data_IF_710213903336
#
_entry.id   IF_710213903336
#
_cell.length_a   1.000
_cell.length_b   1.000
_cell.length_c   1.000
_cell.angle_alpha   90.00
_cell.angle_beta   90.00
_cell.angle_gamma   90.00
#
_symmetry.space_group_name_H-M   'P 1'
#
loop_
_entity.id
_entity.type
_entity.pdbx_description
1 polymer ?
#
# COMPACT_ATOMS: atom_id res chain seq x y z
N UNK A 1 18.45 17.15 -7.77
CA UNK A 1 17.00 17.26 -7.57
C UNK A 1 15.89 16.94 -6.44
N UNK A 2 15.11 17.58 -6.08
CA UNK A 2 14.46 17.50 -4.74
C UNK A 2 14.28 16.21 -3.86
N UNK A 3 14.53 16.01 -2.64
CA UNK A 3 13.86 14.67 -2.30
C UNK A 3 12.80 15.14 -2.31
N UNK A 4 12.01 13.89 -2.48
CA UNK A 4 10.29 13.63 -2.27
C UNK A 4 9.68 13.51 -0.67
N UNK A 5 8.79 14.43 -0.52
CA UNK A 5 7.97 14.06 0.68
C UNK A 5 7.09 13.05 0.19
N UNK A 6 6.93 12.14 1.17
CA UNK A 6 5.64 11.08 0.88
C UNK A 6 4.75 11.52 1.97
N UNK A 7 3.10 11.82 0.88
CA UNK A 7 2.11 11.91 1.82
C UNK A 7 1.39 10.99 2.54
N UNK A 8 0.46 11.51 2.79
CA UNK A 8 -0.50 10.19 3.96
C UNK A 8 -1.46 10.28 3.15
N UNK A 9 -2.51 9.35 2.78
CA UNK A 9 -3.71 9.17 2.73
C UNK A 9 -4.58 9.62 3.79
N UNK A 10 -4.97 10.44 3.90
CA UNK A 10 -6.27 10.70 5.13
C UNK A 10 -7.20 11.30 4.48
N UNK A 11 -8.60 10.86 5.19
CA UNK A 11 -9.84 10.88 4.99
C UNK A 11 -9.99 10.81 3.64
N UNK A 12 -9.38 10.50 2.40
CA UNK A 12 -9.71 10.34 0.96
C UNK A 12 -9.09 11.65 0.23
N UNK A 13 -7.93 11.91 1.48
CA UNK A 13 -6.70 12.84 0.17
C UNK A 13 -6.05 12.90 0.78
N UNK A 14 -4.64 13.22 -0.05
CA UNK A 14 -3.47 13.09 0.56
C UNK A 14 -2.75 14.41 1.04
N UNK A 15 -2.17 13.94 2.05
CA UNK A 15 -1.63 15.05 3.04
C UNK A 15 -0.43 15.20 3.74
N UNK A 16 0.17 15.94 3.54
CA UNK A 16 1.55 16.35 3.99
C UNK A 16 1.75 16.33 5.79
N UNK A 17 2.74 14.81 6.39
CA UNK A 17 2.47 15.57 7.47
C UNK A 17 3.70 16.25 8.06
N UNK A 18 3.76 16.98 9.29
CA UNK A 18 4.63 17.89 9.85
C UNK A 18 5.86 17.71 10.41
N UNK A 19 6.94 17.83 10.53
CA UNK A 19 8.38 17.47 10.71
C UNK A 19 8.81 16.21 10.31
N UNK A 20 8.47 15.65 8.70
CA UNK A 20 8.99 15.13 8.10
C UNK A 20 10.63 14.49 8.27
N UNK A 21 11.00 13.27 8.83
CA UNK A 21 12.01 12.98 8.65
C UNK A 21 12.57 11.88 7.35
N UNK A 22 13.82 11.72 7.25
CA UNK A 22 14.58 11.07 6.10
C UNK A 22 14.70 9.90 5.80
N UNK A 23 14.32 9.60 4.59
CA UNK A 23 14.62 8.01 4.44
C UNK A 23 15.51 7.44 3.96
N UNK A 24 16.83 7.40 4.41
CA UNK A 24 18.23 6.97 3.66
C UNK A 24 17.92 5.67 2.75
N UNK A 25 19.19 5.73 1.82
CA UNK A 25 19.10 4.45 0.98
C UNK A 25 19.78 3.58 1.92
N UNK A 26 19.63 2.57 1.80
CA UNK A 26 20.24 1.18 2.64
C UNK A 26 21.65 0.94 1.70
N UNK A 27 22.05 1.49 0.61
CA UNK A 27 23.31 1.04 -0.57
C UNK A 27 24.26 1.73 0.28
N UNK A 28 24.20 3.69 0.31
CA UNK A 28 24.70 4.47 0.42
C UNK A 28 24.35 5.55 1.42
N UNK A 29 23.61 5.33 1.89
CA UNK A 29 22.70 6.36 2.94
C UNK A 29 22.41 7.83 2.28
N UNK A 30 22.20 7.96 1.08
CA UNK A 30 21.79 8.84 0.01
C UNK A 30 19.91 9.02 0.58
N UNK A 31 19.56 10.15 0.65
CA UNK A 31 18.20 10.63 0.99
C UNK A 31 17.24 10.26 -0.30
N UNK A 32 16.35 8.89 0.01
CA UNK A 32 15.28 8.28 -0.72
C UNK A 32 14.37 9.52 -1.20
N UNK A 33 13.75 9.78 0.15
CA UNK A 33 12.32 10.33 0.66
C UNK A 33 12.27 11.30 1.74
N UNK A 34 11.74 11.97 1.77
CA UNK A 34 11.05 12.74 3.66
C UNK A 34 9.70 12.00 3.81
N UNK A 35 9.18 11.69 5.03
CA UNK A 35 8.20 11.23 5.21
C UNK A 35 7.87 11.31 7.02
N UNK A 36 6.83 12.15 7.24
CA UNK A 36 6.39 12.34 8.41
C UNK A 36 4.53 12.25 8.82
N UNK A 37 4.42 11.95 10.14
CA UNK A 37 2.71 11.79 10.50
C UNK A 37 2.47 13.10 11.48
N UNK A 38 3.42 13.84 11.45
CA UNK A 38 2.92 15.30 12.83
C UNK A 38 1.77 15.81 12.15
N UNK A 39 0.96 16.41 13.03
CA UNK A 39 -0.61 16.80 12.72
C UNK A 39 -1.64 16.37 11.81
N UNK A 40 -1.77 14.83 12.02
CA UNK A 40 -2.74 14.47 11.53
C UNK A 40 -3.43 13.98 12.27
N UNK A 41 -4.68 13.92 12.64
CA UNK A 41 -6.25 13.57 13.12
C UNK A 41 -5.98 12.25 13.03
N UNK A 42 -5.21 11.15 13.71
CA UNK A 42 -5.51 9.56 13.53
C UNK A 42 -7.18 9.38 14.30
N UNK A 43 -7.88 10.06 14.91
CA UNK A 43 -9.39 10.09 15.96
C UNK A 43 -10.00 9.98 14.41
N UNK A 44 -9.99 10.97 13.76
CA UNK A 44 -10.83 11.20 12.67
C UNK A 44 -10.72 10.29 11.75
N UNK A 45 -9.45 10.52 11.01
CA UNK A 45 -8.82 9.15 10.55
C UNK A 45 -9.66 7.61 10.68
N UNK A 46 -9.85 7.29 11.83
CA UNK A 46 -10.32 5.96 12.30
C UNK A 46 -11.94 6.33 12.21
N UNK A 47 -12.37 7.54 12.60
CA UNK A 47 -13.62 7.41 12.34
C UNK A 47 -14.12 7.10 11.00
N UNK A 48 -13.30 7.90 10.10
CA UNK A 48 -13.87 7.91 8.55
C UNK A 48 -13.39 6.36 7.91
N UNK A 49 -12.36 6.00 8.25
CA UNK A 49 -12.31 4.81 7.91
C UNK A 49 -13.89 3.94 8.64
N UNK A 50 -14.32 3.66 10.02
CA UNK A 50 -15.55 2.76 10.37
C UNK A 50 -16.79 3.05 10.27
N UNK A 51 -17.10 5.25 9.55
CA UNK A 51 -18.44 5.39 9.54
C UNK A 51 -18.27 5.59 7.92
N UNK A 52 -17.52 5.64 7.15
CA UNK A 52 -17.27 5.85 5.58
C UNK A 52 -16.95 4.40 4.83
N UNK A 53 -15.69 3.83 5.27
CA UNK A 53 -15.37 2.70 4.73
C UNK A 53 -15.72 1.62 4.99
N UNK A 54 -16.51 1.39 6.13
CA UNK A 54 -17.12 0.32 6.80
C UNK A 54 -18.40 -0.37 6.03
N UNK A 55 -19.16 0.84 5.99
CA UNK A 55 -20.07 0.21 5.66
C UNK A 55 -20.52 0.32 4.19
N UNK A 56 -19.27 0.82 3.14
CA UNK A 56 -18.92 0.65 1.38
C UNK A 56 -18.73 -0.38 1.11
N UNK A 57 -17.48 -1.09 2.33
CA UNK A 57 -17.09 -2.59 2.40
C UNK A 57 -18.43 -3.48 2.38
N UNK A 58 -19.03 -3.36 3.40
CA UNK A 58 -19.64 -4.23 4.37
C UNK A 58 -21.08 -4.60 3.12
N UNK A 59 -21.52 -3.45 2.45
CA UNK A 59 -22.52 -3.16 1.50
C UNK A 59 -22.40 -4.46 0.00
N UNK A 60 -20.92 -4.89 -0.19
CA UNK A 60 -20.45 -5.79 -1.39
C UNK A 60 -20.76 -7.13 -0.51
N UNK A 61 -20.84 -8.20 -1.57
CA UNK A 61 -20.67 -9.07 -1.32
C UNK A 61 -19.49 -9.66 -1.05
N UNK A 62 -18.89 -11.29 -0.71
CA UNK A 62 -17.31 -11.91 -0.23
C UNK A 62 -17.14 -11.75 -1.63
N UNK A 63 -17.85 -12.12 -2.82
CA UNK A 63 -17.33 -12.62 -4.30
C UNK A 63 -17.00 -11.22 -4.60
N UNK A 64 -17.74 -10.15 -4.28
CA UNK A 64 -17.47 -8.69 -4.78
C UNK A 64 -15.84 -8.22 -4.74
N UNK A 65 -15.95 -8.46 -2.80
CA UNK A 65 -14.63 -7.84 -2.21
C UNK A 65 -13.52 -9.03 -2.27
N UNK A 66 -13.54 -10.06 -2.86
CA UNK A 66 -12.67 -10.73 -3.53
C UNK A 66 -12.35 -10.70 -4.94
N UNK A 67 -13.30 -10.01 -6.11
CA UNK A 67 -12.69 -9.08 -6.91
C UNK A 67 -11.66 -8.18 -6.84
N UNK A 68 -12.48 -7.24 -6.20
CA UNK A 68 -11.29 -6.26 -5.91
C UNK A 68 -10.14 -6.70 -5.45
N UNK A 69 -10.31 -7.72 -4.29
CA UNK A 69 -8.86 -8.05 -4.09
C UNK A 69 -8.02 -8.51 -5.14
N UNK A 70 -8.66 -9.10 -5.82
CA UNK A 70 -7.99 -9.19 -7.69
C UNK A 70 -7.79 -8.22 -8.06
N UNK A 71 -7.85 -7.20 -8.05
CA UNK A 71 -7.90 -6.22 -8.96
C UNK A 71 -6.30 -5.21 -8.49
N UNK A 72 -6.17 -5.19 -6.71
CA UNK A 72 -5.22 -4.77 -5.97
C UNK A 72 -4.07 -5.48 -6.38
N UNK A 73 -3.73 -6.74 -6.53
CA UNK A 73 -3.05 -7.89 -6.87
C UNK A 73 -2.17 -7.78 -8.35
N UNK A 74 -3.33 -7.40 -9.47
CA UNK A 74 -3.33 -6.92 -10.82
C UNK A 74 -2.60 -6.00 -10.73
N UNK A 75 -3.30 -4.81 -9.91
CA UNK A 75 -2.62 -3.39 -9.89
C UNK A 75 -0.88 -3.67 -9.66
N UNK A 76 -0.80 -3.92 -8.50
CA UNK A 76 0.54 -4.47 -8.10
C UNK A 76 1.80 -4.73 -9.36
N UNK A 77 1.17 -5.57 -10.25
CA UNK A 77 1.86 -6.51 -11.06
C UNK A 77 2.42 -6.04 -12.29
N UNK A 78 0.81 -4.78 -12.46
CA UNK A 78 1.18 -3.65 -13.89
C UNK A 78 2.71 -3.01 -13.37
N UNK A 79 2.75 -2.57 -12.41
CA UNK A 79 3.86 -1.58 -11.65
C UNK A 79 4.83 -2.50 -11.33
N UNK A 80 5.27 -3.60 -11.14
CA UNK A 80 5.98 -4.47 -10.66
C UNK A 80 7.58 -3.83 -10.80
N UNK A 81 8.21 -3.45 -11.88
CA UNK A 81 9.19 -2.85 -12.35
C UNK A 81 9.89 -1.23 -12.00
N UNK A 82 8.87 -0.86 -11.56
CA UNK A 82 8.66 0.69 -10.99
C UNK A 82 8.92 0.40 -9.63
N UNK A 83 8.03 -0.73 -8.74
CA UNK A 83 8.41 -0.97 -7.67
C UNK A 83 9.73 -1.90 -7.01
N UNK A 84 10.49 -2.47 -8.41
CA UNK A 84 11.90 -2.94 -8.06
C UNK A 84 12.72 -2.07 -8.22
N UNK A 85 12.54 -0.92 -9.12
CA UNK A 85 13.68 0.20 -9.13
C UNK A 85 13.65 0.73 -7.47
N UNK A 86 12.41 1.15 -6.74
CA UNK A 86 12.66 1.52 -5.37
C UNK A 86 12.78 0.47 -4.41
N UNK A 87 12.68 -0.92 -4.34
CA UNK A 87 13.09 -1.69 -3.39
C UNK A 87 14.55 -1.97 -3.72
N UNK A 88 15.27 -1.51 -5.19
CA UNK A 88 16.57 -1.82 -4.97
C UNK A 88 17.35 -0.95 -4.04
N UNK A 89 16.70 0.20 -3.68
CA UNK A 89 17.24 1.38 -2.73
C UNK A 89 16.94 0.77 -1.10
N UNK A 90 16.33 -0.14 -1.10
CA UNK A 90 16.37 -0.71 0.36
C UNK A 90 17.37 -2.09 0.89
N UNK A 91 18.41 -2.04 -0.24
CA UNK A 91 19.52 -2.83 -0.29
C UNK A 91 19.33 -4.34 -0.79
N UNK A 92 17.95 -4.39 -1.09
CA UNK A 92 17.51 -5.84 -1.99
C UNK A 92 18.20 -5.99 -3.48
N UNK A 93 18.16 -7.61 -3.27
CA UNK A 93 18.71 -8.11 -4.83
C UNK A 93 17.17 -8.15 -5.66
N UNK A 94 17.19 -8.15 -6.84
CA UNK A 94 16.29 -8.70 -7.73
C UNK A 94 15.15 -9.58 -7.06
N UNK A 95 16.04 -10.81 -6.63
CA UNK A 95 15.60 -11.87 -6.15
C UNK A 95 14.91 -11.53 -4.92
N UNK A 96 15.45 -11.23 -3.79
CA UNK A 96 14.82 -10.90 -2.60
C UNK A 96 13.73 -9.70 -2.63
N UNK A 97 13.03 -8.58 -3.80
CA UNK A 97 12.06 -8.09 -3.75
C UNK A 97 11.24 -8.77 -4.63
N UNK A 98 11.61 -9.96 -5.46
CA UNK A 98 10.47 -10.81 -5.69
C UNK A 98 9.28 -10.99 -4.61
N UNK A 99 10.09 -11.60 -3.61
CA UNK A 99 9.54 -12.32 -2.68
C UNK A 99 8.32 -11.33 -1.87
N UNK A 100 8.63 -9.87 -2.10
CA UNK A 100 8.19 -9.11 -1.14
C UNK A 100 7.06 -8.61 -2.15
N UNK A 101 7.26 -8.30 -3.40
CA UNK A 101 6.22 -7.40 -4.68
C UNK A 101 5.29 -8.43 -5.23
N UNK A 102 6.18 -9.73 -6.17
CA UNK A 102 5.21 -10.42 -6.39
C UNK A 102 4.27 -12.00 -5.16
N UNK A 103 5.12 -12.10 -4.25
CA UNK A 103 5.03 -12.79 -3.37
C UNK A 103 3.97 -12.19 -2.76
N UNK A 104 4.10 -10.49 -1.93
CA UNK A 104 2.47 -9.95 -2.30
C UNK A 104 1.24 -9.75 -2.83
N UNK A 105 1.76 -9.90 -3.72
CA UNK A 105 0.57 -9.89 -5.06
C UNK A 105 -0.08 -11.29 -5.12
N UNK A 106 0.52 -12.40 -5.19
CA UNK A 106 0.38 -13.83 -5.11
C UNK A 106 -0.52 -14.20 -4.01
N UNK A 107 -0.11 -13.13 -2.57
CA UNK A 107 -1.00 -13.48 -1.77
C UNK A 107 -2.70 -12.68 -2.06
N UNK A 108 -2.78 -11.95 -2.44
CA UNK A 108 -3.77 -11.25 -2.96
C UNK A 108 -4.68 -12.16 -3.51
N UNK A 109 -3.87 -12.68 -5.07
CA UNK A 109 -4.45 -13.68 -5.78
C UNK A 109 -4.81 -15.56 -5.14
N UNK A 110 -4.29 -15.64 -3.95
CA UNK A 110 -4.76 -16.59 -3.31
C UNK A 110 -6.11 -16.03 -2.14
N UNK A 111 -6.01 -14.97 -1.71
CA UNK A 111 -6.86 -14.38 -0.96
C UNK A 111 -8.56 -14.45 -1.66
N UNK A 112 -8.05 -13.78 -3.15
CA UNK A 112 -8.96 -13.58 -3.81
C UNK A 112 -10.03 -14.66 -4.40
N UNK A 113 -8.88 -16.34 -4.75
CA UNK A 113 -9.29 -17.70 -5.13
C UNK A 113 -10.19 -17.98 -3.82
N UNK A 114 -9.80 -17.94 -2.65
CA UNK A 114 -10.20 -18.21 -1.59
C UNK A 114 -11.61 -17.64 -1.21
N UNK A 115 -12.05 -16.20 -1.01
CA UNK A 115 -13.16 -15.88 -1.36
C UNK A 115 -13.89 -16.09 -1.95
N UNK A 116 -13.73 -15.99 -3.68
CA UNK A 116 -14.38 -16.67 -4.21
C UNK A 116 -14.90 -18.06 -4.37
N UNK A 117 -14.05 -18.77 -3.93
CA UNK A 117 -14.45 -20.83 -4.21
C UNK A 117 -14.98 -21.19 -2.47
N UNK A 118 -15.07 -20.55 -1.30
CA UNK A 118 -14.83 -21.15 -0.26
C UNK A 118 -15.71 -19.93 1.01
N UNK A 119 -16.12 -18.92 0.25
CA UNK A 119 -17.35 -17.93 0.87
C UNK A 119 -18.58 -17.68 0.38
N UNK A 120 -19.70 -17.36 1.04
CA UNK A 120 -20.87 -17.31 0.31
C UNK A 120 -20.83 -16.12 -0.34
N UNK A 121 -21.72 -16.24 -1.30
CA UNK A 121 -22.26 -14.75 -2.24
C UNK A 121 -23.17 -14.12 -1.25
#
# INVERSE_FOLDING_TARGET
MKTPQLLNYERDRWVAGDNPVEIPSAIDGAPVATTGSGGLDFGAMLRHARDVGGPALRKLTFHERARMIKAMGLAIMARKEELYELNYLTGATRKDGWIDIEGGAGTLFSFSSKGRRELPD
#
